data_IF_819413326376
#
_entry.id   IF_819413326376
#
_cell.length_a   1.000
_cell.length_b   1.000
_cell.length_c   1.000
_cell.angle_alpha   90.00
_cell.angle_beta   90.00
_cell.angle_gamma   90.00
#
_symmetry.space_group_name_H-M   'P 1'
#
loop_
_entity.id
_entity.type
_entity.pdbx_description
1 polymer ?
#
# COMPACT_ATOMS: atom_id res chain seq x y z
N UNK A 1 2.99 2.86 -19.90
CA UNK A 1 2.26 2.17 -18.84
C UNK A 1 2.34 3.11 -17.76
N UNK A 2 2.46 4.50 -17.80
CA UNK A 2 2.10 5.04 -16.30
C UNK A 2 0.90 5.00 -16.59
N UNK A 3 -0.19 5.24 -17.47
CA UNK A 3 -1.67 5.03 -17.46
C UNK A 3 -2.12 3.90 -16.79
N UNK A 4 -1.62 2.89 -17.09
CA UNK A 4 -1.99 2.00 -16.67
C UNK A 4 -1.98 1.85 -15.09
N UNK A 5 -0.86 2.10 -14.39
CA UNK A 5 -0.14 2.29 -13.64
C UNK A 5 -1.66 3.65 -12.29
N UNK A 6 -1.22 4.59 -13.35
CA UNK A 6 -2.93 5.84 -13.06
C UNK A 6 -4.40 4.89 -12.44
N UNK A 7 -4.69 3.90 -13.29
CA UNK A 7 -5.64 3.41 -13.56
C UNK A 7 -5.81 2.10 -12.00
N UNK A 8 -4.98 1.70 -11.79
CA UNK A 8 -4.79 1.02 -10.96
C UNK A 8 -4.80 1.74 -9.68
N UNK A 9 -4.08 3.08 -9.34
CA UNK A 9 -3.72 3.95 -8.77
C UNK A 9 -5.71 4.20 -7.76
N UNK A 10 -6.24 4.54 -9.09
CA UNK A 10 -7.62 5.08 -9.14
C UNK A 10 -8.12 4.39 -8.31
N UNK A 11 -8.36 3.15 -8.59
CA UNK A 11 -9.25 1.68 -8.84
C UNK A 11 -8.36 1.24 -6.92
N UNK A 12 -7.86 1.63 -6.52
CA UNK A 12 -7.27 1.57 -5.17
C UNK A 12 -7.27 2.50 -4.46
N UNK A 13 -7.46 3.88 -4.80
CA UNK A 13 -8.21 4.89 -3.91
C UNK A 13 -9.79 4.93 -3.97
N UNK A 14 -10.09 4.54 -5.02
CA UNK A 14 -11.77 4.57 -4.98
C UNK A 14 -12.37 3.55 -3.94
N UNK A 15 -11.46 2.32 -3.73
CA UNK A 15 -11.89 1.00 -3.34
C UNK A 15 -11.09 1.18 -1.51
N UNK A 16 -10.63 2.36 -1.12
CA UNK A 16 -10.33 2.56 0.24
C UNK A 16 -11.59 2.15 0.97
N UNK A 17 -11.53 2.18 2.53
CA UNK A 17 -12.84 2.19 3.23
C UNK A 17 -12.75 3.09 3.89
N UNK A 18 -14.09 3.34 4.47
CA UNK A 18 -14.24 4.69 5.45
C UNK A 18 -13.33 4.48 6.81
N UNK A 19 -13.27 3.31 7.01
CA UNK A 19 -12.04 2.99 8.42
C UNK A 19 -10.62 3.18 8.18
N UNK A 20 -10.01 2.73 6.51
CA UNK A 20 -8.74 2.86 5.88
C UNK A 20 -8.63 2.00 5.57
N UNK A 21 -9.47 0.56 5.38
CA UNK A 21 -9.11 -0.63 5.03
C UNK A 21 -8.91 -0.69 3.56
N UNK A 22 -8.96 -2.01 2.66
CA UNK A 22 -9.27 -2.48 1.79
C UNK A 22 -10.46 -3.56 1.48
N UNK A 23 -11.00 -3.51 0.71
CA UNK A 23 -11.99 -4.94 0.73
C UNK A 23 -11.73 -5.59 -0.70
N UNK A 24 -12.29 -6.47 -1.23
CA UNK A 24 -12.33 -7.06 -2.16
C UNK A 24 -12.16 -6.22 -3.71
N UNK A 25 -13.02 -4.77 -3.41
CA UNK A 25 -13.03 -3.70 -4.37
C UNK A 25 -14.12 -3.91 -5.55
N UNK A 26 -14.30 -2.90 -5.95
CA UNK A 26 -15.39 -3.00 -6.97
C UNK A 26 -15.02 -2.37 -8.18
N UNK A 27 -15.17 -2.31 -9.46
CA UNK A 27 -14.37 -1.48 -10.40
C UNK A 27 -15.12 -0.12 -10.30
N UNK A 28 -13.81 0.76 -11.13
CA UNK A 28 -13.86 1.78 -10.65
C UNK A 28 -13.66 2.55 -12.44
N UNK A 29 -14.63 3.89 -12.63
CA UNK A 29 -14.59 4.57 -13.82
C UNK A 29 -13.03 5.00 -13.90
N UNK A 30 -12.96 4.74 -14.96
CA UNK A 30 -11.67 5.54 -15.37
C UNK A 30 -11.57 6.73 -15.36
N UNK A 31 -11.01 7.57 -14.65
CA UNK A 31 -11.07 9.38 -14.31
C UNK A 31 -11.03 10.13 -16.00
N UNK A 32 -12.13 10.61 -16.63
CA UNK A 32 -11.47 11.18 -17.35
C UNK A 32 -11.03 12.31 -17.52
N UNK A 33 -10.16 12.97 -16.73
CA UNK A 33 -9.25 14.01 -16.05
C UNK A 33 -7.19 13.05 -15.84
N UNK A 34 -7.44 12.15 -16.22
CA UNK A 34 -6.43 11.20 -16.24
C UNK A 34 -6.02 11.50 -17.60
N UNK A 35 -4.78 11.76 -18.13
CA UNK A 35 -3.88 12.28 -19.22
C UNK A 35 -3.97 10.89 -20.05
N UNK A 36 -5.11 10.24 -21.27
CA UNK A 36 -4.42 8.80 -21.89
C UNK A 36 -3.61 9.93 -22.22
N UNK A 37 -2.24 9.43 -22.04
CA UNK A 37 -1.04 9.00 -22.76
C UNK A 37 -1.39 9.05 -24.25
N UNK A 38 -1.32 9.97 -24.91
CA UNK A 38 -0.86 9.60 -26.04
C UNK A 38 0.54 8.98 -26.74
N UNK A 39 0.72 8.11 -27.09
CA UNK A 39 1.71 7.22 -27.35
C UNK A 39 2.70 8.51 -27.87
N UNK A 40 3.96 8.53 -27.45
CA UNK A 40 5.13 9.61 -27.66
C UNK A 40 5.39 9.14 -29.45
N UNK A 41 5.02 10.03 -30.25
CA UNK A 41 4.88 10.11 -31.81
C UNK A 41 6.37 9.33 -31.30
N UNK A 42 6.63 8.27 -32.98
CA UNK A 42 7.84 7.33 -32.84
C UNK A 42 9.07 8.26 -33.66
N UNK A 43 8.78 9.56 -33.49
CA UNK A 43 10.01 10.63 -34.35
C UNK A 43 10.90 11.08 -32.73
N UNK A 44 10.65 10.63 -31.58
CA UNK A 44 11.59 10.77 -30.75
C UNK A 44 13.09 9.75 -30.82
N UNK A 45 13.16 9.20 -31.27
CA UNK A 45 13.90 7.79 -31.40
C UNK A 45 15.39 8.02 -32.13
N UNK A 46 15.40 9.06 -32.61
CA UNK A 46 16.80 9.36 -33.49
C UNK A 46 17.44 10.48 -33.62
N UNK A 47 18.01 10.96 -32.53
CA UNK A 47 19.41 11.61 -32.54
C UNK A 47 20.10 10.92 -31.62
N UNK A 48 21.27 10.68 -32.55
CA UNK A 48 22.52 10.19 -32.05
C UNK A 48 23.20 11.49 -32.26
N UNK A 49 23.25 12.50 -31.04
CA UNK A 49 23.69 13.72 -30.69
C UNK A 49 24.60 14.00 -29.60
N UNK A 50 25.24 14.14 -28.98
CA UNK A 50 26.25 14.47 -27.79
C UNK A 50 25.70 15.50 -26.87
N UNK A 51 24.49 15.21 -26.45
CA UNK A 51 24.55 16.58 -25.02
C UNK A 51 23.09 15.45 -24.03
N UNK A 52 23.49 14.98 -23.29
CA UNK A 52 22.90 14.33 -21.87
C UNK A 52 21.92 15.52 -21.57
N UNK A 53 21.05 15.96 -22.27
CA UNK A 53 19.95 16.87 -22.07
C UNK A 53 19.71 15.81 -20.30
N UNK A 54 19.41 16.43 -19.15
CA UNK A 54 19.34 15.91 -17.54
C UNK A 54 17.51 15.82 -18.56
N UNK A 55 17.35 14.29 -18.18
CA UNK A 55 16.01 13.44 -18.39
C UNK A 55 15.22 14.59 -17.74
N UNK A 56 14.04 14.86 -17.89
CA UNK A 56 12.93 15.89 -16.60
C UNK A 56 12.47 14.59 -15.60
N UNK A 57 12.16 15.03 -14.82
CA UNK A 57 11.79 14.36 -13.91
C UNK A 57 10.45 14.10 -14.07
N UNK A 58 9.68 13.10 -14.53
CA UNK A 58 8.16 12.44 -14.87
C UNK A 58 7.23 13.80 -13.67
N UNK A 59 6.34 14.42 -14.55
CA UNK A 59 6.00 14.95 -13.44
C UNK A 59 4.70 14.22 -12.70
N UNK A 60 4.57 14.53 -11.34
CA UNK A 60 3.57 13.90 -10.48
C UNK A 60 2.25 13.98 -10.84
N UNK A 61 1.42 12.80 -10.29
CA UNK A 61 0.37 12.91 -11.02
C UNK A 61 -0.69 12.65 -9.71
N UNK A 62 -1.14 12.73 -9.23
CA UNK A 62 -2.07 13.15 -8.09
C UNK A 62 -3.86 12.26 -8.09
N UNK A 63 -3.53 11.03 -7.83
CA UNK A 63 -5.10 10.73 -7.61
C UNK A 63 -5.91 10.96 -6.85
N UNK A 64 -7.16 11.32 -6.63
CA UNK A 64 -8.14 11.87 -5.99
C UNK A 64 -9.36 10.82 -5.71
N UNK A 65 -10.17 10.33 -4.92
CA UNK A 65 -11.14 9.78 -4.70
C UNK A 65 -12.60 10.01 -5.17
N UNK A 66 -12.93 9.23 -6.09
CA UNK A 66 -13.96 9.59 -7.44
C UNK A 66 -15.26 9.45 -6.10
N UNK A 67 -14.97 8.33 -5.35
CA UNK A 67 -16.63 8.17 -4.09
C UNK A 67 -16.15 7.81 -3.08
N UNK A 68 -17.48 7.52 -2.14
CA UNK A 68 -16.36 6.65 -0.97
C UNK A 68 -16.83 5.44 -0.83
N UNK A 69 -15.97 5.00 -0.36
CA UNK A 69 -15.46 2.98 0.13
C UNK A 69 -16.48 2.90 1.06
N UNK A 70 -16.60 1.30 0.56
CA UNK A 70 -17.49 0.64 2.01
C UNK A 70 -17.08 1.00 3.63
N UNK A 71 -17.97 0.50 4.56
CA UNK A 71 -17.70 1.10 5.42
C UNK A 71 -16.35 0.20 6.17
N UNK A 72 -16.28 -0.83 5.86
CA UNK A 72 -15.02 -1.71 6.18
C UNK A 72 -14.41 -2.60 5.47
N UNK A 73 -13.30 -3.40 5.17
CA UNK A 73 -12.41 -4.35 5.30
C UNK A 73 -11.52 -5.42 5.23
N UNK A 74 -10.62 -5.76 4.70
CA UNK A 74 -10.00 -6.36 6.19
C UNK A 74 -8.58 -6.46 5.59
N UNK A 75 -7.43 -6.90 6.48
CA UNK A 75 -6.16 -6.25 6.63
C UNK A 75 -5.64 -6.96 5.38
N UNK A 76 -5.85 -8.06 4.96
CA UNK A 76 -5.09 -9.10 3.89
C UNK A 76 -4.90 -8.28 2.69
N UNK A 77 -6.71 -7.54 2.62
CA UNK A 77 -6.37 -6.71 1.10
C UNK A 77 -5.99 -5.82 1.19
N UNK A 78 -5.65 -5.25 2.73
CA UNK A 78 -5.61 -3.79 2.92
C UNK A 78 -3.49 -3.39 2.35
N UNK A 79 -3.21 -4.79 2.91
CA UNK A 79 -1.99 -4.79 2.73
C UNK A 79 -1.40 -5.17 1.38
N UNK A 80 -2.15 -5.31 0.32
CA UNK A 80 -1.80 -5.85 -0.78
C UNK A 80 -2.51 -4.27 -1.18
N UNK A 81 -3.14 -3.93 -1.38
CA UNK A 81 -3.38 -2.27 -1.85
C UNK A 81 -2.56 -0.98 -1.23
N UNK A 82 -1.76 -1.29 0.01
CA UNK A 82 -0.28 -0.53 -0.08
C UNK A 82 0.70 -0.71 -0.56
N UNK A 83 0.65 -2.04 -0.97
CA UNK A 83 1.52 -2.22 -2.33
C UNK A 83 1.55 -1.96 -3.16
N UNK A 84 0.57 -1.94 -3.70
CA UNK A 84 -0.13 -1.46 -5.15
C UNK A 84 0.13 -0.21 -5.14
N UNK A 85 -0.17 0.70 -4.07
CA UNK A 85 -0.18 2.06 -4.17
C UNK A 85 1.33 2.56 -4.10
N UNK A 86 2.39 1.70 -3.32
CA UNK A 86 3.56 2.10 -3.19
C UNK A 86 4.25 1.82 -4.75
N UNK A 87 3.80 0.93 -5.33
CA UNK A 87 4.51 0.67 -6.35
C UNK A 87 3.80 2.11 -7.34
N UNK A 88 2.80 2.02 -7.78
CA UNK A 88 2.21 3.59 -8.01
C UNK A 88 3.43 4.87 -7.47
N UNK A 89 3.38 5.41 -6.38
CA UNK A 89 3.80 6.02 -5.65
C UNK A 89 5.35 6.39 -6.32
N UNK A 90 6.52 5.12 -6.22
CA UNK A 90 7.72 4.77 -7.09
C UNK A 90 7.54 5.82 -8.29
N UNK A 91 6.53 5.00 -9.70
CA UNK A 91 5.98 5.66 -10.89
C UNK A 91 5.70 7.08 -10.76
N UNK A 92 5.91 8.15 -9.56
CA UNK A 92 5.19 9.53 -9.73
C UNK A 92 3.97 9.75 -9.74
N UNK A 93 2.81 8.50 -9.27
CA UNK A 93 1.62 8.44 -8.93
C UNK A 93 1.44 8.16 -8.02
N UNK A 94 0.51 9.24 -7.57
CA UNK A 94 0.52 9.61 -5.63
C UNK A 94 -1.29 9.78 -5.19
N UNK A 95 -1.75 8.85 -4.36
CA UNK A 95 -2.89 8.83 -3.68
C UNK A 95 -2.55 10.54 -2.83
N UNK A 96 -4.01 10.65 -2.39
CA UNK A 96 -4.04 11.90 -1.54
C UNK A 96 -3.22 11.54 -0.34
N UNK A 97 -2.38 12.75 0.27
CA UNK A 97 -2.24 12.29 1.46
C UNK A 97 -2.98 11.74 3.05
N UNK A 98 -4.61 12.34 2.80
CA UNK A 98 -5.64 12.02 3.49
C UNK A 98 -6.02 10.04 3.49
N UNK A 99 -5.57 9.68 1.88
CA UNK A 99 -5.57 8.17 2.07
C UNK A 99 -4.71 7.31 2.59
N UNK A 100 -3.44 7.75 2.66
CA UNK A 100 -2.23 7.32 3.34
C UNK A 100 -2.67 7.32 4.75
N UNK A 101 -2.99 8.62 4.99
CA UNK A 101 -2.97 8.76 6.39
C UNK A 101 -3.89 8.41 7.23
N UNK A 102 -5.70 7.75 6.53
CA UNK A 102 -6.11 7.15 6.74
C UNK A 102 -5.74 5.44 7.34
N UNK A 103 -5.17 5.22 5.45
CA UNK A 103 -4.98 3.77 6.24
C UNK A 103 -3.77 3.31 7.08
N UNK A 104 -2.76 4.34 7.47
CA UNK A 104 -1.98 4.03 8.84
C UNK A 104 -2.88 4.36 10.29
N UNK A 105 -3.25 5.35 9.77
CA UNK A 105 -4.87 5.09 11.04
C UNK A 105 -5.45 3.96 11.46
N UNK A 106 -5.46 3.15 10.87
CA UNK A 106 -5.97 1.85 10.67
C UNK A 106 -5.33 0.65 10.98
N UNK A 107 -4.21 0.72 10.52
CA UNK A 107 -3.12 0.13 10.98
C UNK A 107 -2.88 -0.19 12.46
N UNK A 108 -2.66 1.25 12.84
CA UNK A 108 -2.15 1.42 14.72
C UNK A 108 -3.61 1.19 15.30
N UNK A 109 -4.52 1.08 15.02
CA UNK A 109 -5.76 0.83 15.64
C UNK A 109 -6.01 -0.49 15.52
N UNK A 110 -6.26 -1.07 14.92
CA UNK A 110 -6.10 -2.54 15.08
C UNK A 110 -4.51 -3.76 15.12
N UNK A 111 -3.91 -2.79 15.49
CA UNK A 111 -2.69 -3.20 16.63
C UNK A 111 -3.38 -4.05 17.90
N UNK A 112 -3.47 -5.44 18.01
CA UNK A 112 -3.56 -6.35 19.26
C UNK A 112 -2.53 -6.01 20.31
N UNK A 113 -2.80 -6.36 21.23
CA UNK A 113 -1.95 -5.77 22.81
C UNK A 113 -0.53 -6.48 22.51
N UNK A 114 -0.41 -7.30 22.05
CA UNK A 114 0.64 -8.22 22.10
C UNK A 114 1.51 -7.48 20.49
N UNK A 115 1.25 -6.72 20.23
CA UNK A 115 1.72 -6.14 19.31
C UNK A 115 1.81 -6.39 17.71
N UNK A 116 1.33 -7.59 17.63
CA UNK A 116 1.01 -8.26 16.41
C UNK A 116 -0.24 -8.04 15.44
N UNK A 117 -0.64 -8.52 14.53
CA UNK A 117 -1.70 -8.27 14.10
C UNK A 117 -2.69 -9.58 13.56
N UNK A 118 -4.00 -9.08 13.42
CA UNK A 118 -5.11 -10.61 13.26
C UNK A 118 -5.72 -10.10 11.85
N UNK A 119 -6.51 -11.03 11.32
CA UNK A 119 -7.24 -10.71 9.66
C UNK A 119 -8.25 -9.36 9.99
N UNK A 120 -8.83 -9.39 10.98
CA UNK A 120 -9.65 -7.89 11.00
C UNK A 120 -9.42 -7.15 11.97
N UNK A 121 -9.17 -6.38 12.83
CA UNK A 121 -9.07 -5.55 13.69
C UNK A 121 -8.82 -5.78 14.98
N UNK A 122 -9.16 -5.67 15.87
CA UNK A 122 -9.00 -5.93 17.46
C UNK A 122 -9.97 -6.70 18.18
N UNK A 123 -9.30 -7.79 19.04
CA UNK A 123 -10.60 -9.13 19.39
C UNK A 123 -10.24 -10.32 18.86
N UNK A 124 -9.18 -10.78 17.94
CA UNK A 124 -8.65 -11.90 17.61
C UNK A 124 -6.91 -11.63 17.26
N UNK A 125 -6.97 -13.09 17.41
CA UNK A 125 -5.29 -13.73 18.05
C UNK A 125 -4.43 -12.84 16.79
N UNK A 126 -3.41 -12.79 17.14
CA UNK A 126 -1.99 -12.49 16.36
C UNK A 126 -2.19 -13.78 15.52
N UNK A 127 -1.32 -13.32 14.19
CA UNK A 127 -0.51 -14.15 13.18
C UNK A 127 0.50 -13.71 12.48
N UNK A 128 1.66 -14.89 12.16
CA UNK A 128 2.54 -14.26 11.00
C UNK A 128 2.35 -13.28 9.87
N UNK A 129 1.94 -13.61 9.59
CA UNK A 129 1.68 -13.19 7.69
C UNK A 129 1.00 -11.85 7.95
N UNK A 130 0.11 -11.65 9.62
CA UNK A 130 -0.50 -10.51 9.68
C UNK A 130 0.17 -9.12 9.67
N UNK A 131 1.01 -10.14 10.68
CA UNK A 131 1.86 -9.08 11.34
C UNK A 131 3.20 -8.29 10.66
N UNK A 132 3.61 -9.27 9.88
CA UNK A 132 4.51 -9.35 8.89
C UNK A 132 3.82 -8.14 7.95
N UNK A 133 2.95 -8.24 6.91
CA UNK A 133 2.00 -7.60 6.27
C UNK A 133 1.89 -6.15 6.64
N UNK A 134 1.52 -6.10 7.83
CA UNK A 134 0.96 -4.88 9.14
C UNK A 134 2.63 -4.06 8.96
N UNK A 135 3.44 -4.36 9.73
CA UNK A 135 4.64 -4.00 9.71
C UNK A 135 5.20 -3.79 8.00
N UNK A 136 5.11 -4.13 7.61
CA UNK A 136 5.57 -3.72 6.03
C UNK A 136 4.53 -2.20 5.12
N UNK A 137 3.30 -2.45 5.89
CA UNK A 137 1.98 -1.71 5.29
C UNK A 137 2.40 0.07 6.25
N UNK A 138 2.66 0.01 7.72
CA UNK A 138 2.84 1.16 8.57
C UNK A 138 4.45 1.07 7.86
N UNK A 139 5.81 0.45 7.77
CA UNK A 139 6.88 1.04 6.97
C UNK A 139 6.38 2.01 6.04
N UNK A 140 5.73 1.31 4.92
CA UNK A 140 5.73 1.79 3.35
C UNK A 140 4.72 3.41 4.06
N UNK A 141 4.05 3.46 4.55
CA UNK A 141 2.75 4.72 4.64
C UNK A 141 3.53 5.33 5.68
N UNK A 142 4.37 5.27 6.67
CA UNK A 142 5.70 6.20 7.28
C UNK A 142 6.48 6.85 5.84
N UNK A 143 7.05 5.83 5.36
CA UNK A 143 7.93 6.65 4.84
C UNK A 143 7.42 7.57 3.94
N UNK A 144 6.41 7.16 3.50
CA UNK A 144 5.54 7.96 2.02
C UNK A 144 5.03 9.24 2.90
N UNK A 145 4.18 9.38 3.75
CA UNK A 145 4.06 10.45 4.90
C UNK A 145 5.18 11.08 4.99
N UNK A 146 6.65 11.09 4.75
CA UNK A 146 7.88 11.94 5.66
C UNK A 146 8.10 11.61 6.67
N UNK A 147 7.75 10.50 7.43
CA UNK A 147 7.56 9.81 9.04
C UNK A 147 9.00 9.42 9.00
N UNK A 148 9.90 8.92 10.05
CA UNK A 148 10.61 8.03 10.54
C UNK A 148 9.93 6.49 11.31
N UNK A 149 9.71 5.85 10.28
CA UNK A 149 9.19 4.57 10.33
C UNK A 149 10.10 4.02 12.31
N UNK A 150 11.33 4.10 12.19
CA UNK A 150 11.86 3.38 13.18
C UNK A 150 11.88 4.10 14.51
N UNK A 151 10.73 4.89 14.25
CA UNK A 151 10.25 5.55 16.28
C UNK A 151 8.38 5.42 15.75
N UNK A 152 8.56 4.44 14.96
CA UNK A 152 6.62 4.33 15.02
C UNK A 152 6.55 2.85 16.91
N UNK A 153 6.18 3.56 17.23
CA UNK A 153 5.89 1.95 18.14
C UNK A 153 5.45 0.93 17.85
N UNK A 154 4.22 1.33 17.24
CA UNK A 154 3.45 -0.01 16.43
C UNK A 154 4.14 -0.86 15.69
N UNK A 155 5.19 0.11 14.75
CA UNK A 155 6.08 -0.98 13.96
C UNK A 155 7.12 -1.50 14.83
N UNK A 156 7.60 -1.40 15.62
CA UNK A 156 8.81 -1.72 16.70
C UNK A 156 8.18 -3.12 17.25
N UNK A 157 6.79 -3.10 17.63
CA UNK A 157 6.07 -3.57 18.77
C UNK A 157 5.93 -5.13 17.71
N UNK A 158 5.44 -4.77 16.16
CA UNK A 158 5.16 -5.46 15.54
C UNK A 158 6.15 -6.47 14.75
N UNK A 159 7.71 -5.66 14.58
CA UNK A 159 9.11 -6.43 15.06
C UNK A 159 9.17 -7.56 15.84
N UNK A 160 9.10 -7.06 17.17
CA UNK A 160 9.79 -7.68 18.02
C UNK A 160 8.54 -9.22 18.30
N UNK A 161 7.45 -8.66 18.06
CA UNK A 161 6.43 -10.15 17.25
C UNK A 161 6.87 -11.02 16.92
N UNK A 162 6.93 -10.36 15.83
CA UNK A 162 7.64 -11.57 14.79
C UNK A 162 8.88 -11.84 15.21
N UNK A 163 10.65 -11.46 15.75
CA UNK A 163 11.20 -11.50 16.35
C UNK A 163 11.43 -12.94 17.01
N UNK A 164 9.79 -12.92 18.36
CA UNK A 164 9.59 -13.66 19.14
C UNK A 164 9.18 -15.34 18.64
N UNK A 165 8.04 -14.98 17.15
CA UNK A 165 7.50 -15.81 17.12
C UNK A 165 7.65 -17.01 15.74
N UNK A 166 8.87 -16.14 14.74
CA UNK A 166 9.47 -16.49 13.99
C UNK A 166 9.71 -18.10 13.88
N UNK A 167 8.93 -18.68 12.52
CA UNK A 167 9.08 -19.94 12.25
C UNK A 167 9.65 -20.09 10.93
N UNK A 168 10.08 -21.15 10.14
CA UNK A 168 10.20 -20.98 8.94
C UNK A 168 9.32 -21.97 8.23
N UNK A 169 8.58 -23.09 8.88
CA UNK A 169 7.65 -24.11 8.41
C UNK A 169 6.26 -24.06 8.81
N UNK A 170 5.94 -22.80 9.95
CA UNK A 170 4.62 -22.63 9.95
C UNK A 170 4.24 -20.91 10.66
N UNK A 171 3.02 -20.93 10.02
CA UNK A 171 2.60 -19.68 9.99
C UNK A 171 2.33 -19.15 11.77
N UNK A 172 3.06 -18.45 12.79
CA UNK A 172 2.72 -18.43 13.78
C UNK A 172 1.18 -17.96 14.28
N UNK A 173 0.88 -18.67 15.44
CA UNK A 173 -0.46 -18.13 15.79
C UNK A 173 -1.97 -18.69 14.77
N UNK A 174 -1.26 -19.66 13.83
CA UNK A 174 -2.17 -20.18 13.12
C UNK A 174 -2.35 -21.96 13.28
N UNK A 175 -3.47 -22.20 13.70
CA UNK A 175 -3.41 -23.56 13.69
C UNK A 175 -3.66 -24.63 12.53
N UNK A 176 -3.78 -24.19 11.49
CA UNK A 176 -3.67 -24.67 9.87
C UNK A 176 -2.69 -24.63 8.95
N UNK A 177 -2.35 -25.49 8.18
CA UNK A 177 -1.30 -25.11 6.85
C UNK A 177 -1.52 -23.90 6.40
N UNK A 178 -2.29 -22.86 6.60
CA UNK A 178 -1.90 -21.65 5.90
C UNK A 178 -0.07 -21.27 6.45
N UNK A 179 0.18 -20.93 4.94
CA UNK A 179 1.80 -21.06 4.90
C UNK A 179 2.00 -19.71 4.17
N UNK A 180 2.80 -18.96 5.09
CA UNK A 180 3.48 -18.17 4.98
C UNK A 180 4.20 -17.26 5.00
N UNK A 181 4.37 -16.56 5.20
CA UNK A 181 5.33 -15.47 4.55
C UNK A 181 5.30 -14.59 5.34
N UNK A 182 6.41 -14.84 5.20
CA UNK A 182 7.51 -13.47 5.78
C UNK A 182 8.41 -12.42 4.35
N UNK A 183 7.27 -12.43 3.24
CA UNK A 183 7.92 -11.62 1.96
C UNK A 183 8.05 -10.21 1.93
N UNK A 184 8.28 -9.79 3.13
CA UNK A 184 8.18 -8.22 3.00
C UNK A 184 9.50 -7.57 3.66
#
# INVERSE_FOLDING_TARGET
YRWRLAQCAQFLVDNQCQNGQWPYGEQTKIPKDVPTFQKPDREDVETTGKNKKRKKKPKRIIIRSQRSGVEKGDNSNSQYAILGLRACMEANIWPTREVLSLALDWWRQAQQNDGGWAYHGTGSSSYGSMTSGAVGSVVILQHYLGRQWKRDIGARKGIQWIGKSFSVTDNPGKTTSWHYYYLY
#
